data_IF_056414618577
#
_entry.id   IF_056414618577
#
_cell.length_a   1.000
_cell.length_b   1.000
_cell.length_c   1.000
_cell.angle_alpha   90.00
_cell.angle_beta   90.00
_cell.angle_gamma   90.00
#
_symmetry.space_group_name_H-M   'P 1'
#
loop_
_entity.id
_entity.type
_entity.pdbx_description
1 polymer ?
#
# COMPACT_ATOMS: atom_id res chain seq x y z
N UNK A 1 5.69 -1.86 -0.04
CA UNK A 1 5.33 -2.43 1.13
C UNK A 1 5.32 -4.22 1.44
N UNK A 2 5.86 -4.44 2.11
CA UNK A 2 6.28 -5.47 2.70
C UNK A 2 5.40 -6.65 3.47
N UNK A 3 5.31 -8.04 3.27
CA UNK A 3 4.91 -9.14 3.81
C UNK A 3 5.46 -9.66 5.14
N UNK A 4 4.96 -9.56 6.18
CA UNK A 4 5.03 -10.55 7.14
C UNK A 4 4.32 -12.01 7.26
N UNK A 5 5.05 -12.98 8.19
CA UNK A 5 4.07 -14.27 8.29
C UNK A 5 4.58 -14.16 9.52
N UNK A 6 3.81 -14.19 10.65
CA UNK A 6 4.25 -14.63 12.01
C UNK A 6 4.01 -16.62 12.06
N UNK A 7 4.39 -16.36 13.07
CA UNK A 7 4.90 -17.88 13.73
C UNK A 7 3.30 -19.17 13.54
N UNK A 8 2.17 -18.43 13.73
CA UNK A 8 1.25 -19.03 13.37
C UNK A 8 0.55 -19.05 11.51
N UNK A 9 1.14 -18.75 10.75
CA UNK A 9 0.65 -18.46 9.49
C UNK A 9 -0.22 -17.41 9.07
N UNK A 10 -0.04 -16.34 10.17
CA UNK A 10 -0.78 -15.12 9.66
C UNK A 10 -0.30 -14.28 8.73
N UNK A 11 -0.99 -13.49 7.78
CA UNK A 11 0.01 -12.64 6.87
C UNK A 11 0.04 -11.22 7.35
N UNK A 12 0.31 -10.32 7.48
CA UNK A 12 0.43 -8.73 7.88
C UNK A 12 1.39 -8.08 6.72
N UNK A 13 0.41 -7.08 6.16
CA UNK A 13 1.13 -5.79 5.73
C UNK A 13 1.91 -5.26 6.87
N UNK A 14 3.23 -4.59 6.52
CA UNK A 14 3.98 -4.41 7.57
C UNK A 14 4.95 -3.23 6.97
N UNK A 15 5.01 -1.86 7.55
CA UNK A 15 5.72 -0.76 7.74
C UNK A 15 7.02 -1.52 9.03
N UNK A 16 8.58 -1.73 8.23
CA UNK A 16 9.61 -1.31 9.26
C UNK A 16 10.80 -1.12 9.29
N UNK A 17 10.71 -0.85 10.77
CA UNK A 17 12.13 0.77 10.49
C UNK A 17 13.17 0.28 11.55
N UNK A 18 14.51 -0.07 11.15
CA UNK A 18 15.54 -0.44 11.89
C UNK A 18 16.40 0.64 12.36
N UNK A 19 17.16 1.11 13.38
CA UNK A 19 17.79 1.85 14.53
C UNK A 19 18.68 1.26 14.74
N UNK A 20 20.09 1.23 14.64
CA UNK A 20 21.02 0.68 15.25
C UNK A 20 21.48 1.24 16.64
N UNK A 21 21.44 0.86 17.36
CA UNK A 21 21.98 0.97 19.29
C UNK A 21 23.64 1.13 19.33
N UNK A 22 23.94 2.19 19.62
CA UNK A 22 25.66 2.57 19.68
C UNK A 22 25.86 2.34 21.47
N UNK A 23 26.88 1.61 21.62
CA UNK A 23 27.33 1.90 23.00
C UNK A 23 28.28 3.66 22.70
N UNK A 24 28.99 4.12 24.59
CA UNK A 24 29.54 5.36 24.40
C UNK A 24 30.31 5.70 23.47
N UNK A 25 31.32 4.34 23.00
CA UNK A 25 32.22 4.97 21.47
C UNK A 25 32.27 4.42 20.61
N UNK A 26 30.96 4.47 20.01
CA UNK A 26 29.98 4.89 19.17
C UNK A 26 30.04 2.96 18.34
N UNK A 27 30.49 2.02 19.00
CA UNK A 27 30.06 0.87 18.51
C UNK A 27 28.91 0.44 18.06
N UNK A 28 28.09 -0.21 17.49
CA UNK A 28 26.97 -1.00 17.15
C UNK A 28 27.09 -2.45 18.04
N UNK A 29 26.26 -2.12 19.06
CA UNK A 29 25.44 -2.94 20.04
C UNK A 29 24.43 -3.75 19.72
N UNK A 30 24.00 -3.36 19.07
CA UNK A 30 22.37 -3.99 18.44
C UNK A 30 21.74 -3.15 17.73
N UNK A 31 20.48 -3.77 17.27
CA UNK A 31 19.31 -3.02 16.90
C UNK A 31 17.78 -3.05 17.55
N UNK A 32 17.37 -1.79 17.04
CA UNK A 32 15.95 -1.67 17.21
C UNK A 32 15.01 -1.85 16.22
N UNK A 33 14.25 -2.95 16.14
CA UNK A 33 13.32 -3.08 15.33
C UNK A 33 12.42 -2.72 15.55
N UNK A 34 11.34 -2.15 14.30
CA UNK A 34 10.14 -1.61 14.80
C UNK A 34 9.26 -2.18 13.55
N UNK A 35 8.24 -2.79 13.96
CA UNK A 35 6.93 -3.45 12.65
C UNK A 35 5.86 -3.07 12.90
N UNK A 36 5.16 -1.98 11.87
CA UNK A 36 3.84 -1.52 12.45
C UNK A 36 3.14 -2.17 11.22
N UNK A 37 1.89 -3.07 11.83
CA UNK A 37 0.75 -3.96 11.02
C UNK A 37 -0.11 -2.55 10.62
N UNK A 38 -0.26 -2.73 9.35
CA UNK A 38 -0.82 -1.40 8.37
C UNK A 38 -1.52 -2.47 7.99
N UNK A 39 -2.01 -3.79 7.59
CA UNK A 39 -3.00 -4.44 7.00
C UNK A 39 -4.53 -3.49 6.78
N UNK A 40 -5.18 -3.27 8.12
CA UNK A 40 -6.07 -2.22 7.85
C UNK A 40 -6.31 -1.04 7.01
N UNK A 41 -4.78 -0.21 7.62
CA UNK A 41 -5.23 0.86 6.42
C UNK A 41 -4.49 0.88 4.91
N UNK A 42 -3.82 -0.42 4.58
CA UNK A 42 -3.74 -0.85 3.59
C UNK A 42 -5.28 -1.57 2.71
N UNK A 43 -6.37 -1.79 3.49
CA UNK A 43 -7.18 -2.45 2.81
C UNK A 43 -7.78 -0.90 2.89
N UNK A 44 -8.40 -0.18 3.63
CA UNK A 44 -9.34 0.68 3.51
C UNK A 44 -8.67 1.81 2.66
N UNK A 45 -7.58 1.67 2.55
CA UNK A 45 -6.39 2.68 0.86
C UNK A 45 -7.52 1.90 0.09
N UNK A 46 -7.46 0.91 0.05
CA UNK A 46 -7.55 0.06 -1.27
C UNK A 46 -9.13 -0.16 -1.59
N UNK A 47 -10.03 0.26 -0.34
CA UNK A 47 -11.36 0.21 -0.60
C UNK A 47 -11.76 1.61 -1.18
N UNK A 48 -11.28 2.92 -0.31
CA UNK A 48 -11.33 4.33 -0.79
C UNK A 48 -10.85 4.12 -2.86
N UNK A 49 -10.09 3.97 -2.93
CA UNK A 49 -9.38 3.90 -4.28
C UNK A 49 -10.70 3.13 -5.57
N UNK A 50 -10.80 1.96 -5.08
CA UNK A 50 -12.43 1.29 -5.25
C UNK A 50 -13.44 2.15 -5.65
N UNK A 51 -13.98 2.40 -4.70
CA UNK A 51 -14.76 3.64 -4.56
C UNK A 51 -15.06 5.10 -5.82
N UNK A 52 -13.66 5.24 -5.69
CA UNK A 52 -13.42 6.56 -6.56
C UNK A 52 -13.49 6.18 -7.87
N UNK A 53 -12.99 4.83 -8.11
CA UNK A 53 -13.49 4.30 -9.75
C UNK A 53 -14.67 3.74 -9.97
N UNK A 54 -15.25 2.94 -9.26
CA UNK A 54 -16.43 2.50 -9.14
C UNK A 54 -17.83 2.87 -8.74
N UNK A 55 -19.38 2.48 -9.73
CA UNK A 55 -20.37 2.92 -9.02
C UNK A 55 -20.53 1.63 -8.31
N UNK A 56 -21.10 2.85 -6.96
CA UNK A 56 -21.40 2.24 -5.40
C UNK A 56 -22.39 1.00 -5.79
N UNK A 57 -23.77 1.62 -6.67
CA UNK A 57 -24.93 0.45 -6.76
C UNK A 57 -24.72 -0.64 -7.81
N UNK A 58 -23.87 -1.04 -8.77
CA UNK A 58 -23.94 -1.67 -10.03
C UNK A 58 -21.99 -2.27 -9.93
N UNK A 59 -21.22 -2.02 -9.13
CA UNK A 59 -20.08 -2.67 -9.50
C UNK A 59 -18.86 -2.00 -10.35
N UNK A 60 -19.37 -1.66 -11.33
CA UNK A 60 -19.00 -1.12 -12.66
C UNK A 60 -18.00 -0.11 -12.44
N UNK A 61 -17.29 0.39 -13.41
CA UNK A 61 -16.65 1.74 -13.47
C UNK A 61 -17.65 2.39 -13.56
N UNK A 62 -17.47 3.51 -12.96
CA UNK A 62 -18.13 4.81 -12.57
C UNK A 62 -17.78 5.53 -13.87
N UNK A 63 -18.56 6.99 -14.45
CA UNK A 63 -18.83 7.40 -15.72
C UNK A 63 -17.53 8.12 -15.92
N UNK A 64 -17.23 8.67 -14.57
CA UNK A 64 -15.76 9.63 -14.72
C UNK A 64 -14.17 8.66 -15.16
N UNK A 65 -14.50 7.65 -14.56
CA UNK A 65 -13.37 6.55 -14.85
C UNK A 65 -13.13 6.35 -16.61
N UNK A 66 -14.31 6.01 -17.05
CA UNK A 66 -14.79 5.52 -18.18
C UNK A 66 -14.62 6.69 -19.03
N UNK A 67 -14.58 7.88 -18.72
CA UNK A 67 -13.92 9.43 -19.81
C UNK A 67 -12.56 9.50 -19.59
N UNK A 68 -11.96 9.56 -18.59
CA UNK A 68 -10.77 9.84 -18.54
C UNK A 68 -9.65 8.50 -19.25
N UNK A 69 -10.49 7.61 -19.11
CA UNK A 69 -9.64 6.48 -20.11
C UNK A 69 -9.89 6.15 -21.70
N UNK A 70 -11.14 7.09 -21.77
CA UNK A 70 -11.53 7.05 -23.61
C UNK A 70 -10.41 8.44 -23.76
N UNK A 71 -10.50 9.71 -23.27
CA UNK A 71 -9.33 10.74 -23.46
C UNK A 71 -7.91 9.70 -23.51
N UNK A 72 -6.99 9.13 -22.66
CA UNK A 72 -6.01 8.50 -22.59
C UNK A 72 -5.81 7.31 -23.91
N UNK A 73 -7.15 6.71 -24.27
CA UNK A 73 -6.74 5.95 -25.60
C UNK A 73 -6.42 7.22 -26.91
N UNK A 74 -7.70 8.35 -26.40
CA UNK A 74 -7.87 9.17 -27.60
C UNK A 74 -6.36 9.72 -28.38
N UNK A 75 -6.02 10.15 -27.31
CA UNK A 75 -4.64 10.92 -27.20
C UNK A 75 -3.17 9.82 -27.53
N UNK A 76 -2.94 8.30 -27.51
CA UNK A 76 -2.30 7.17 -27.62
C UNK A 76 -2.23 6.88 -29.13
N UNK A 77 -2.96 7.79 -29.76
CA UNK A 77 -3.48 7.29 -31.53
C UNK A 77 -2.72 8.21 -32.09
N UNK A 78 -1.98 9.17 -31.97
CA UNK A 78 -0.97 10.49 -32.87
C UNK A 78 0.41 10.13 -32.87
N UNK A 79 0.47 8.54 -33.15
CA UNK A 79 2.05 8.46 -33.70
C UNK A 79 2.08 7.58 -34.27
#
# INVERSE_FOLDING_TARGET
MKMQIDFYGNRFHIEDSATPVKDGDGAITGVVLIFRDISERTAQNERIAYLNYHDHLTGLYNRRYFEEELQRLSQGTDG
#
